data_IF_246984361457
#
_entry.id   IF_246984361457
#
_cell.length_a   1.000
_cell.length_b   1.000
_cell.length_c   1.000
_cell.angle_alpha   90.00
_cell.angle_beta   90.00
_cell.angle_gamma   90.00
#
_symmetry.space_group_name_H-M   'P 1'
#
loop_
_entity.id
_entity.type
_entity.pdbx_description
1 polymer ?
#
# COMPACT_ATOMS: atom_id res chain seq x y z
N UNK A 1 2.39 3.73 22.87
CA UNK A 1 2.24 2.57 22.02
C UNK A 1 2.62 2.12 20.66
N UNK A 2 3.71 1.93 20.93
CA UNK A 2 4.25 2.17 19.39
C UNK A 2 3.69 1.18 18.63
N UNK A 3 3.13 1.77 16.80
CA UNK A 3 2.61 1.30 15.92
C UNK A 3 3.83 0.35 15.35
N UNK A 4 4.07 -1.04 15.48
CA UNK A 4 5.00 -1.53 15.01
C UNK A 4 4.71 -1.27 13.27
N UNK A 5 5.46 -1.15 12.59
CA UNK A 5 5.33 -1.17 11.03
C UNK A 5 5.22 -2.54 10.54
N UNK A 6 3.27 -2.65 10.02
CA UNK A 6 3.25 -4.21 9.93
C UNK A 6 3.52 -3.80 8.04
N UNK A 7 4.90 -5.04 7.95
CA UNK A 7 5.11 -5.00 6.61
C UNK A 7 4.00 -6.79 6.22
N UNK A 8 3.26 -6.40 4.90
CA UNK A 8 2.65 -7.91 4.80
C UNK A 8 3.57 -7.98 2.84
N UNK A 9 4.31 -9.13 3.01
CA UNK A 9 4.49 -9.66 1.80
C UNK A 9 3.70 -10.44 0.87
N UNK A 10 2.78 -10.24 -0.17
CA UNK A 10 1.84 -10.39 -0.79
C UNK A 10 2.26 -10.89 -2.03
N UNK A 11 2.76 -11.70 -2.53
CA UNK A 11 3.14 -12.03 -4.07
C UNK A 11 2.12 -12.06 -4.59
N UNK A 12 2.22 -10.56 -5.20
CA UNK A 12 1.31 -10.61 -6.29
C UNK A 12 1.72 -11.12 -7.38
N UNK A 13 1.03 -12.07 -8.29
CA UNK A 13 0.87 -12.68 -9.37
C UNK A 13 0.46 -11.73 -10.60
N UNK A 14 0.52 -10.09 -10.68
CA UNK A 14 0.34 -9.29 -11.51
C UNK A 14 0.12 -9.58 -12.88
N UNK A 15 -0.43 -10.43 -13.32
CA UNK A 15 -0.94 -10.55 -14.55
C UNK A 15 -2.48 -10.37 -14.72
N UNK A 16 -3.04 -9.82 -14.52
CA UNK A 16 -4.17 -9.15 -14.57
C UNK A 16 -5.07 -8.40 -13.57
N UNK A 17 -4.56 -8.28 -12.20
CA UNK A 17 -5.39 -8.08 -10.82
C UNK A 17 -5.10 -7.20 -10.28
N UNK A 18 -5.89 -6.21 -9.87
CA UNK A 18 -6.23 -5.21 -8.92
C UNK A 18 -5.88 -5.50 -7.17
N UNK A 19 -5.06 -5.25 -6.44
CA UNK A 19 -4.94 -5.72 -5.05
C UNK A 19 -5.49 -3.89 -4.37
N UNK A 20 -6.70 -4.15 -2.88
CA UNK A 20 -6.68 -2.87 -2.30
C UNK A 20 -6.10 -3.44 -0.75
N UNK A 21 -5.27 -2.04 -0.21
CA UNK A 21 -4.63 -2.40 1.15
C UNK A 21 -5.64 -1.21 1.50
N UNK A 22 -6.05 -1.50 2.77
CA UNK A 22 -6.51 -0.70 3.79
C UNK A 22 -5.59 -0.42 5.23
N UNK A 23 -5.06 0.69 5.50
CA UNK A 23 -4.94 0.58 6.81
C UNK A 23 -5.64 1.95 7.49
N UNK A 24 -5.77 1.55 8.63
CA UNK A 24 -6.45 1.96 9.89
C UNK A 24 -5.74 2.47 10.84
N UNK A 25 -6.18 3.77 11.37
CA UNK A 25 -4.83 3.93 12.65
C UNK A 25 -5.84 4.54 13.21
N UNK A 26 -5.76 4.31 14.63
CA UNK A 26 -6.55 4.48 15.62
C UNK A 26 -6.15 5.61 16.78
N UNK A 27 -4.90 5.75 16.85
CA UNK A 27 -3.99 6.40 17.56
C UNK A 27 -3.70 7.96 17.11
N UNK A 28 -4.04 8.59 15.81
CA UNK A 28 -4.06 9.94 15.39
C UNK A 28 -2.19 9.83 15.24
N UNK A 29 -1.83 9.06 14.87
CA UNK A 29 -0.21 8.99 14.63
C UNK A 29 -0.37 8.87 13.40
N UNK A 30 1.03 9.58 13.25
CA UNK A 30 1.36 9.89 11.52
C UNK A 30 2.41 9.10 11.21
N UNK A 31 1.91 8.63 10.12
CA UNK A 31 2.00 7.35 9.07
C UNK A 31 2.22 6.99 7.84
N UNK A 32 3.54 6.43 7.53
CA UNK A 32 4.17 6.48 5.88
C UNK A 32 3.60 5.03 5.63
N UNK A 33 3.25 4.93 4.59
CA UNK A 33 2.60 3.88 3.44
C UNK A 33 3.40 3.23 2.57
N UNK A 34 4.22 2.05 2.60
CA UNK A 34 5.52 1.53 1.75
C UNK A 34 4.94 0.43 0.94
N UNK A 35 4.66 0.38 -0.48
CA UNK A 35 4.61 -0.60 -1.35
C UNK A 35 5.44 -1.46 -2.00
N UNK A 36 6.28 -2.49 -2.11
CA UNK A 36 6.88 -3.27 -2.86
C UNK A 36 6.44 -4.06 -3.74
N UNK A 37 5.97 -4.55 -4.98
CA UNK A 37 5.65 -6.11 -5.50
C UNK A 37 7.24 -6.45 -5.87
N UNK A 38 7.12 -7.72 -4.98
CA UNK A 38 8.13 -8.53 -5.33
C UNK A 38 7.96 -9.06 -6.62
N UNK A 39 9.36 -9.00 -6.99
CA UNK A 39 10.06 -10.16 -8.40
C UNK A 39 10.00 -8.36 -9.34
N UNK A 40 9.16 -7.54 -8.88
CA UNK A 40 9.29 -5.96 -9.47
C UNK A 40 11.36 -5.56 -9.42
N UNK A 41 11.25 -4.97 -10.60
CA UNK A 41 12.56 -4.09 -10.43
C UNK A 41 12.14 -2.84 -10.76
N UNK A 42 11.21 -2.13 -10.39
CA UNK A 42 10.56 -0.85 -10.04
C UNK A 42 11.09 -0.26 -8.72
N UNK A 43 11.49 0.41 -8.13
CA UNK A 43 11.18 1.08 -6.76
C UNK A 43 10.49 1.38 -5.72
N UNK A 44 10.49 1.03 -4.90
CA UNK A 44 9.13 1.13 -3.85
C UNK A 44 8.86 2.29 -3.90
N UNK A 45 7.29 2.34 -4.05
CA UNK A 45 6.99 3.26 -3.57
C UNK A 45 6.11 3.78 -2.38
N UNK A 46 6.01 4.70 -1.63
CA UNK A 46 6.01 5.38 -0.85
C UNK A 46 4.67 6.65 -0.83
N UNK A 47 3.77 6.71 0.31
CA UNK A 47 2.51 7.31 -0.05
C UNK A 47 2.61 7.72 1.73
N UNK A 48 1.81 9.06 2.12
CA UNK A 48 1.85 9.98 3.46
C UNK A 48 2.74 11.43 3.57
N UNK A 49 3.02 12.11 4.84
CA UNK A 49 2.05 11.06 5.57
C UNK A 49 0.98 11.22 6.05
N UNK A 50 0.38 10.36 6.61
CA UNK A 50 -1.15 10.48 6.89
C UNK A 50 -1.59 10.30 8.31
N UNK A 51 -2.67 11.02 8.86
CA UNK A 51 -2.76 10.83 10.03
C UNK A 51 -4.49 10.06 10.54
N UNK A 52 -5.10 9.52 9.36
CA UNK A 52 -6.44 8.70 9.64
C UNK A 52 -6.18 7.84 8.69
N UNK A 53 -7.37 6.92 8.36
CA UNK A 53 -7.67 5.90 7.78
C UNK A 53 -7.58 5.89 6.16
N UNK A 54 -6.36 5.48 5.19
CA UNK A 54 -6.14 5.46 4.24
C UNK A 54 -6.13 4.23 3.56
N UNK A 55 -6.99 4.04 2.13
CA UNK A 55 -6.77 3.43 1.45
C UNK A 55 -6.11 3.41 0.16
N UNK A 56 -6.02 2.03 -0.40
CA UNK A 56 -4.87 2.13 -1.65
C UNK A 56 -5.29 0.99 -2.95
N UNK A 57 -4.53 1.34 -4.02
CA UNK A 57 -4.80 0.53 -5.23
C UNK A 57 -3.33 0.31 -5.70
N UNK A 58 -3.10 -0.87 -5.29
CA UNK A 58 -1.70 -1.77 -6.34
C UNK A 58 -2.45 -2.23 -7.81
N UNK A 59 -1.89 -1.77 -8.94
CA UNK A 59 -3.20 -2.26 -10.19
C UNK A 59 -1.50 -2.15 -11.38
N UNK A 60 -1.56 -3.08 -11.70
CA UNK A 60 -0.36 -3.11 -12.83
C UNK A 60 -0.22 -4.80 -13.32
N UNK A 61 0.93 -4.34 -13.63
CA UNK A 61 1.70 -5.97 -13.68
C UNK A 61 3.07 -5.99 -13.00
N UNK A 62 3.86 -6.89 -12.60
CA UNK A 62 4.84 -6.92 -12.47
C UNK A 62 6.01 -6.23 -12.81
N UNK A 63 5.87 -5.67 -13.67
CA UNK A 63 7.09 -5.10 -14.11
C UNK A 63 6.44 -3.52 -14.53
N UNK A 64 5.37 -2.91 -14.39
CA UNK A 64 4.88 -1.84 -14.39
C UNK A 64 3.58 -1.81 -13.61
N UNK A 65 3.52 -1.28 -12.59
CA UNK A 65 2.50 -1.21 -11.63
C UNK A 65 2.63 0.52 -11.24
N UNK A 66 0.94 0.74 -10.55
CA UNK A 66 0.55 1.88 -10.07
C UNK A 66 0.47 1.64 -8.64
N UNK A 67 0.73 2.78 -7.75
CA UNK A 67 0.75 2.68 -6.44
C UNK A 67 -0.06 4.54 -5.60
N UNK A 68 -1.61 3.92 -6.24
CA UNK A 68 -2.76 5.53 -5.85
C UNK A 68 -3.40 5.06 -4.70
N UNK A 69 -3.90 6.07 -4.21
CA UNK A 69 -4.62 6.26 -3.23
C UNK A 69 -5.77 6.10 -3.66
N UNK A 70 -6.78 6.21 -2.98
CA UNK A 70 -8.30 6.05 -3.19
C UNK A 70 -9.02 6.34 -1.96
N UNK A 71 -10.32 7.06 -2.49
CA UNK A 71 -11.13 7.01 -1.56
C UNK A 71 -11.64 5.82 -1.21
N UNK A 72 -11.82 5.67 0.37
CA UNK A 72 -12.20 4.23 0.93
C UNK A 72 -13.51 4.10 0.98
N UNK A 73 -13.93 2.57 0.18
CA UNK A 73 -15.31 2.63 -0.28
C UNK A 73 -15.81 1.60 1.53
N UNK A 74 -16.98 1.82 1.48
CA UNK A 74 -17.53 1.45 2.88
C UNK A 74 -17.97 0.28 2.87
#
# INVERSE_FOLDING_TARGET
MDIKAYSTDTELALTLCSCRIWVEDSNDETYTVYAKVLGSFEKKKLRGPFNAGACFIIKGSVDDWKFDQVTCKP
#
